data_IF_273944655074
#
_entry.id   IF_273944655074
#
_cell.length_a   1.000
_cell.length_b   1.000
_cell.length_c   1.000
_cell.angle_alpha   90.00
_cell.angle_beta   90.00
_cell.angle_gamma   90.00
#
_symmetry.space_group_name_H-M   'P 1'
#
loop_
_entity.id
_entity.type
_entity.pdbx_description
1 polymer ?
#
# COMPACT_ATOMS: atom_id res chain seq x y z
N UNK A 1 10.85 -22.86 3.97
CA UNK A 1 12.16 -23.19 4.71
C UNK A 1 13.04 -23.59 4.51
N UNK A 2 14.36 -22.93 3.79
CA UNK A 2 15.89 -23.77 3.66
C UNK A 2 16.80 -24.31 4.82
N UNK A 3 16.45 -25.42 5.00
CA UNK A 3 17.65 -25.62 5.78
C UNK A 3 19.22 -25.60 5.53
N UNK A 4 19.36 -24.68 5.86
CA UNK A 4 21.16 -24.82 5.56
C UNK A 4 22.12 -25.33 6.85
N UNK A 5 22.58 -26.60 6.00
CA UNK A 5 23.16 -27.43 6.69
C UNK A 5 24.68 -26.51 7.00
N UNK A 6 25.32 -26.69 8.58
CA UNK A 6 26.18 -25.48 8.67
C UNK A 6 27.63 -26.34 8.41
N UNK A 7 28.64 -25.94 8.02
CA UNK A 7 29.88 -26.54 7.07
C UNK A 7 31.18 -25.77 8.12
N UNK A 8 31.90 -27.35 8.84
CA UNK A 8 32.35 -26.84 9.71
C UNK A 8 33.94 -26.62 9.20
N UNK A 9 34.95 -25.81 9.77
CA UNK A 9 35.67 -25.91 8.89
C UNK A 9 36.93 -25.40 9.95
N UNK A 10 37.98 -24.88 9.46
CA UNK A 10 39.03 -23.48 10.02
C UNK A 10 39.38 -22.62 9.25
N UNK A 11 39.12 -21.36 10.11
CA UNK A 11 39.04 -19.70 9.41
C UNK A 11 40.28 -20.14 8.61
N UNK A 12 40.63 -19.17 7.84
CA UNK A 12 42.11 -18.97 6.64
C UNK A 12 42.75 -18.27 7.57
N UNK A 13 42.17 -17.18 7.91
CA UNK A 13 43.10 -15.38 8.29
C UNK A 13 43.69 -16.10 10.18
N UNK A 14 42.66 -16.94 11.12
CA UNK A 14 43.06 -17.09 11.98
C UNK A 14 43.49 -18.24 12.70
N UNK A 15 43.19 -19.60 11.72
CA UNK A 15 43.40 -21.03 11.73
C UNK A 15 42.81 -21.22 13.05
N UNK A 16 41.15 -20.70 13.60
CA UNK A 16 40.18 -21.18 14.78
C UNK A 16 39.59 -21.93 13.79
N UNK A 17 38.30 -22.66 14.42
CA UNK A 17 37.44 -23.10 13.96
C UNK A 17 36.03 -22.22 13.59
N UNK A 18 35.47 -22.59 12.69
CA UNK A 18 34.37 -21.41 12.18
C UNK A 18 33.08 -22.26 11.45
N UNK A 19 32.02 -21.80 11.52
CA UNK A 19 30.75 -22.52 11.02
C UNK A 19 30.23 -21.66 10.22
N UNK A 20 30.13 -22.10 8.93
CA UNK A 20 29.23 -21.52 8.14
C UNK A 20 28.09 -21.12 8.35
N UNK A 21 27.65 -19.75 8.13
CA UNK A 21 25.98 -19.89 8.30
C UNK A 21 25.72 -19.75 9.71
N UNK A 22 26.96 -19.41 10.50
CA UNK A 22 26.36 -19.17 12.38
C UNK A 22 27.71 -18.21 12.51
N UNK A 23 28.88 -18.52 12.45
CA UNK A 23 30.18 -17.09 13.15
C UNK A 23 31.50 -17.16 11.78
N UNK A 24 30.90 -17.58 10.60
CA UNK A 24 31.83 -17.25 9.79
C UNK A 24 31.15 -17.39 7.89
N UNK A 25 31.42 -17.23 6.94
CA UNK A 25 31.55 -17.10 5.53
C UNK A 25 32.17 -17.84 4.56
N UNK A 26 31.56 -18.62 3.89
CA UNK A 26 32.47 -18.81 2.81
C UNK A 26 32.72 -17.60 1.25
N UNK A 27 33.82 -17.65 1.35
CA UNK A 27 34.30 -16.90 -0.47
C UNK A 27 33.47 -17.95 -1.48
N UNK A 28 32.80 -17.49 -2.33
CA UNK A 28 32.13 -18.33 -3.42
C UNK A 28 33.08 -18.51 -4.58
N UNK A 29 34.29 -17.83 -4.77
CA UNK A 29 35.23 -18.30 -5.59
C UNK A 29 36.08 -19.20 -5.38
N UNK A 30 36.46 -18.84 -4.04
CA UNK A 30 38.17 -20.09 -3.75
C UNK A 30 37.64 -20.70 -2.29
N UNK A 31 36.30 -20.90 -2.11
CA UNK A 31 35.56 -22.19 -0.80
C UNK A 31 36.35 -22.00 0.24
N UNK A 32 37.34 -21.07 0.74
CA UNK A 32 37.73 -20.72 1.80
C UNK A 32 36.97 -19.66 3.03
N UNK A 33 37.28 -20.58 3.97
CA UNK A 33 36.07 -19.85 5.17
C UNK A 33 36.99 -19.32 5.91
N UNK A 34 35.74 -17.83 6.24
CA UNK A 34 36.60 -16.89 7.18
C UNK A 34 35.31 -16.59 7.86
N UNK A 35 36.01 -16.60 9.62
CA UNK A 35 35.36 -15.51 10.34
C UNK A 35 34.39 -14.19 9.55
N UNK A 36 33.35 -14.08 10.18
CA UNK A 36 32.66 -12.57 10.06
C UNK A 36 33.64 -11.07 10.39
N UNK A 37 34.25 -11.63 11.29
CA UNK A 37 35.47 -10.23 11.65
C UNK A 37 36.41 -10.09 10.65
N UNK A 38 36.95 -11.31 10.38
CA UNK A 38 38.05 -11.45 9.06
C UNK A 38 37.61 -11.31 7.64
N UNK A 39 36.63 -11.36 7.81
CA UNK A 39 35.77 -11.05 6.46
C UNK A 39 35.73 -9.24 6.04
N UNK A 40 35.76 -8.90 7.26
CA UNK A 40 34.65 -7.45 6.87
C UNK A 40 33.66 -7.60 6.72
N UNK A 41 32.90 -8.84 7.12
CA UNK A 41 31.58 -8.64 6.95
C UNK A 41 30.58 -8.20 7.81
N UNK A 42 29.47 -7.07 8.05
CA UNK A 42 28.79 -6.80 8.68
C UNK A 42 27.20 -7.56 9.56
N UNK A 43 26.52 -8.01 10.19
CA UNK A 43 25.39 -8.62 10.13
C UNK A 43 24.66 -8.43 9.17
N UNK A 44 24.55 -7.36 9.17
CA UNK A 44 23.27 -7.27 7.63
C UNK A 44 23.78 -7.64 6.50
N UNK A 45 24.88 -7.55 6.59
CA UNK A 45 25.52 -8.05 4.86
C UNK A 45 25.60 -9.90 4.74
N UNK A 46 25.92 -10.35 6.21
CA UNK A 46 26.01 -11.36 6.39
C UNK A 46 24.21 -12.11 6.33
N UNK A 47 23.55 -11.06 7.03
CA UNK A 47 22.01 -11.68 6.91
C UNK A 47 21.93 -12.11 5.63
N UNK A 48 22.24 -11.18 4.28
CA UNK A 48 21.80 -10.57 3.07
C UNK A 48 22.54 -12.08 2.56
N UNK A 49 23.46 -12.23 2.58
CA UNK A 49 24.13 -13.34 1.85
C UNK A 49 23.94 -14.51 2.02
N UNK A 50 23.54 -14.99 3.57
CA UNK A 50 23.44 -16.59 4.02
C UNK A 50 21.92 -16.71 3.57
N UNK A 51 20.45 -15.67 3.22
CA UNK A 51 19.16 -15.80 2.87
C UNK A 51 19.22 -15.50 1.36
N UNK A 52 20.01 -14.95 0.78
CA UNK A 52 20.18 -14.80 -0.83
C UNK A 52 20.75 -16.14 -1.81
N UNK A 53 20.22 -16.51 -2.49
CA UNK A 53 20.76 -17.54 -3.54
C UNK A 53 21.74 -16.82 -4.64
N UNK A 54 21.30 -15.78 -5.24
CA UNK A 54 21.75 -15.16 -5.81
C UNK A 54 22.99 -14.65 -6.18
N UNK A 55 23.26 -13.47 -4.59
CA UNK A 55 24.33 -13.37 -3.98
C UNK A 55 25.17 -13.77 -3.23
N UNK A 56 26.33 -13.97 -3.38
CA UNK A 56 27.35 -15.01 -2.59
C UNK A 56 28.70 -13.90 -2.02
N UNK A 57 29.05 -14.09 -0.68
CA UNK A 57 30.43 -13.14 -0.75
C UNK A 57 31.35 -14.21 -1.28
N UNK A 58 31.81 -12.91 -1.74
CA UNK A 58 33.30 -13.23 -2.00
C UNK A 58 34.63 -12.14 -1.36
N UNK A 59 35.50 -12.55 -0.85
CA UNK A 59 36.61 -12.44 -0.27
C UNK A 59 38.05 -11.12 -0.93
N UNK A 60 38.12 -10.35 -0.37
CA UNK A 60 38.63 -9.34 -1.16
C UNK A 60 39.96 -9.89 -1.31
N UNK A 61 40.52 -10.76 -1.33
CA UNK A 61 41.38 -11.67 -1.65
C UNK A 61 41.22 -12.19 -2.94
N UNK A 62 40.30 -12.58 -3.70
CA UNK A 62 39.68 -13.29 -4.56
C UNK A 62 38.83 -12.27 -5.80
N UNK A 63 38.54 -10.97 -5.37
CA UNK A 63 38.01 -10.29 -6.02
C UNK A 63 39.21 -9.28 -6.84
N UNK A 64 39.23 -8.97 -7.65
CA UNK A 64 39.80 -7.95 -8.21
C UNK A 64 38.79 -7.20 -9.24
N UNK A 65 37.53 -7.27 -9.15
CA UNK A 65 36.63 -6.76 -9.78
C UNK A 65 35.11 -6.67 -9.65
N UNK A 66 34.69 -7.49 -8.49
CA UNK A 66 33.62 -7.27 -7.90
C UNK A 66 33.08 -6.99 -6.25
N UNK A 67 33.48 -5.42 -5.79
CA UNK A 67 33.19 -5.75 -4.40
C UNK A 67 31.40 -5.78 -4.49
N UNK A 68 31.13 -7.04 -3.56
CA UNK A 68 29.85 -7.31 -3.59
C UNK A 68 29.30 -6.39 -2.37
N UNK A 69 30.06 -5.51 -1.68
CA UNK A 69 29.35 -4.78 -0.77
C UNK A 69 28.80 -3.29 -1.44
N UNK A 70 29.50 -2.98 -2.67
CA UNK A 70 28.84 -1.82 -3.62
C UNK A 70 27.74 -2.51 -4.24
N UNK A 71 27.41 -3.46 -4.70
CA UNK A 71 25.94 -4.51 -5.26
C UNK A 71 24.73 -4.07 -3.95
N UNK A 72 25.35 -4.56 -2.70
CA UNK A 72 24.38 -4.34 -1.62
C UNK A 72 24.13 -3.25 -1.48
N UNK A 73 25.22 -2.27 -1.57
CA UNK A 73 24.68 -0.63 -0.96
C UNK A 73 23.26 -0.05 -2.54
N UNK A 74 24.21 -0.24 -3.37
CA UNK A 74 23.09 0.26 -5.23
C UNK A 74 22.01 -0.68 -4.76
N UNK A 75 21.67 -1.86 -4.33
CA UNK A 75 20.63 -2.33 -4.49
C UNK A 75 19.82 -1.82 -2.98
N UNK A 76 20.52 -1.63 -2.08
CA UNK A 76 19.22 -1.00 -1.10
C UNK A 76 18.73 0.60 -1.20
N UNK A 77 20.02 1.10 -2.02
CA UNK A 77 19.58 2.82 -2.17
C UNK A 77 18.71 2.87 -3.40
N UNK A 78 18.19 1.56 -4.47
CA UNK A 78 17.36 1.58 -5.41
C UNK A 78 15.85 1.14 -4.44
N UNK A 79 16.50 -0.03 -3.43
CA UNK A 79 15.18 0.48 -3.19
C UNK A 79 14.24 1.21 -2.07
N UNK A 80 14.91 2.13 -1.96
CA UNK A 80 14.46 3.35 -1.14
C UNK A 80 14.50 4.02 -1.98
N UNK A 81 15.21 4.43 -3.04
CA UNK A 81 14.34 5.20 -3.81
C UNK A 81 13.29 4.81 -4.57
N UNK A 82 13.04 3.58 -5.03
CA UNK A 82 11.68 2.91 -5.65
C UNK A 82 10.28 2.88 -4.15
N UNK A 83 10.89 2.98 -3.11
CA UNK A 83 9.89 3.08 -2.30
C UNK A 83 9.23 4.63 -1.97
N UNK A 84 10.36 5.75 -1.86
CA UNK A 84 9.82 6.88 -2.16
C UNK A 84 9.21 7.43 -3.17
N UNK A 85 9.30 7.15 -4.52
CA UNK A 85 8.64 7.34 -5.76
C UNK A 85 7.29 6.59 -5.73
N UNK A 86 7.09 5.38 -5.17
CA UNK A 86 5.86 5.12 -4.91
C UNK A 86 4.92 5.30 -3.77
N UNK A 87 5.55 5.89 -2.84
CA UNK A 87 4.71 6.61 -1.90
C UNK A 87 4.01 8.15 -2.26
N UNK A 88 5.44 8.96 -3.40
CA UNK A 88 4.86 10.03 -3.78
C UNK A 88 3.70 10.03 -4.84
N UNK A 89 3.58 8.66 -5.59
CA UNK A 89 2.73 8.53 -6.54
C UNK A 89 1.07 8.19 -6.19
N UNK A 90 1.76 7.46 -4.90
CA UNK A 90 -0.06 6.63 -4.10
C UNK A 90 -0.61 8.42 -3.31
N UNK A 91 0.32 9.21 -2.78
CA UNK A 91 0.16 10.22 -1.89
C UNK A 91 -1.38 11.45 -3.27
N UNK A 92 -0.01 11.51 -3.97
CA UNK A 92 -0.91 12.02 -5.49
C UNK A 92 -1.74 11.68 -5.93
N UNK A 93 -2.04 10.54 -6.28
CA UNK A 93 -3.16 9.69 -6.44
C UNK A 93 -4.61 9.56 -5.82
N UNK A 94 -4.42 9.63 -4.55
CA UNK A 94 -5.14 9.98 -3.26
C UNK A 94 -5.62 11.54 -3.54
N UNK A 95 -4.60 12.35 -3.33
CA UNK A 95 -5.54 13.72 -3.53
C UNK A 95 -5.75 13.71 -4.64
N UNK A 96 -5.95 13.46 -5.73
CA UNK A 96 -6.32 13.46 -7.38
C UNK A 96 -7.75 12.88 -7.06
N UNK A 97 -8.10 11.69 -5.89
CA UNK A 97 -9.52 11.44 -6.05
C UNK A 97 -10.19 12.07 -4.85
N UNK A 98 -9.35 12.81 -3.79
CA UNK A 98 -10.01 13.56 -2.87
C UNK A 98 -10.96 14.28 -3.34
N UNK A 99 -9.77 15.46 -4.26
CA UNK A 99 -10.73 16.29 -5.32
C UNK A 99 -11.66 15.91 -6.12
N UNK A 100 -11.58 15.06 -6.56
CA UNK A 100 -12.94 14.04 -7.40
C UNK A 100 -14.14 14.09 -6.51
N UNK A 101 -13.65 13.68 -5.30
CA UNK A 101 -14.61 13.34 -4.44
C UNK A 101 -15.92 15.31 -4.01
N UNK A 102 -14.67 15.72 -3.97
CA UNK A 102 -15.24 17.27 -3.31
C UNK A 102 -16.09 17.91 -4.58
N UNK A 103 -15.83 18.32 -6.03
CA UNK A 103 -16.24 18.38 -6.86
C UNK A 103 -17.90 17.75 -7.17
N UNK A 104 -17.49 16.60 -7.03
CA UNK A 104 -18.89 15.87 -6.88
C UNK A 104 -19.78 16.00 -5.91
N UNK A 105 -19.72 15.98 -4.81
CA UNK A 105 -20.35 16.11 -3.47
C UNK A 105 -20.77 18.03 -3.30
N UNK A 106 -20.27 18.30 -4.04
CA UNK A 106 -20.55 20.20 -4.33
C UNK A 106 -21.18 19.87 -5.44
N UNK A 107 -21.19 19.23 -6.41
CA UNK A 107 -22.27 19.34 -7.23
C UNK A 107 -23.63 18.70 -7.18
N UNK A 108 -23.73 17.70 -6.49
CA UNK A 108 -24.59 16.95 -5.71
C UNK A 108 -25.56 17.49 -5.01
N UNK A 109 -24.88 18.44 -3.94
CA UNK A 109 -25.11 19.98 -3.10
C UNK A 109 -26.03 20.58 -3.46
N UNK A 110 -25.54 20.98 -4.80
CA UNK A 110 -26.36 22.20 -5.66
C UNK A 110 -27.35 21.46 -6.41
N UNK A 111 -27.50 20.90 -7.39
CA UNK A 111 -28.65 19.93 -7.76
C UNK A 111 -29.51 19.56 -6.58
N UNK A 112 -29.27 19.50 -5.25
CA UNK A 112 -30.49 19.00 -4.41
C UNK A 112 -30.86 20.93 -3.87
N UNK A 113 -30.18 21.80 -3.81
CA UNK A 113 -30.58 22.91 -3.39
C UNK A 113 -31.97 23.27 -4.74
N UNK A 114 -31.30 23.47 -6.11
CA UNK A 114 -32.52 23.77 -6.91
C UNK A 114 -34.05 22.53 -6.99
N UNK A 115 -33.51 21.49 -6.68
CA UNK A 115 -34.39 20.36 -6.47
C UNK A 115 -35.50 20.82 -5.54
N UNK A 116 -35.14 21.46 -4.63
CA UNK A 116 -35.80 21.96 -3.07
C UNK A 116 -36.66 23.35 -3.20
N UNK A 117 -35.29 24.49 -4.03
CA UNK A 117 -36.05 25.09 -4.50
C UNK A 117 -37.06 25.39 -5.59
N UNK A 118 -37.15 24.29 -6.66
CA UNK A 118 -37.93 24.46 -7.51
C UNK A 118 -39.33 23.98 -7.03
N UNK A 119 -39.71 23.34 -5.96
CA UNK A 119 -40.58 22.26 -5.23
C UNK A 119 -41.06 23.05 -3.87
N UNK A 120 -40.35 24.20 -3.79
CA UNK A 120 -41.04 24.99 -2.68
C UNK A 120 -42.32 25.53 -3.28
N UNK A 121 -42.72 26.36 -4.15
CA UNK A 121 -43.63 26.88 -4.65
C UNK A 121 -45.09 26.15 -5.18
N UNK A 122 -44.56 24.65 -5.29
CA UNK A 122 -45.59 23.59 -5.20
C UNK A 122 -46.31 23.03 -4.35
N UNK A 123 -45.53 22.98 -3.16
CA UNK A 123 -45.82 22.71 -1.78
C UNK A 123 -46.94 23.95 -1.27
N UNK A 124 -46.26 25.08 -1.48
CA UNK A 124 -47.16 26.52 -1.39
C UNK A 124 -48.38 26.09 -2.05
N UNK A 125 -48.46 26.10 -3.50
CA UNK A 125 -49.73 26.30 -3.99
C UNK A 125 -50.82 24.89 -4.42
N UNK A 126 -50.08 24.04 -3.64
CA UNK A 126 -51.01 22.92 -3.08
C UNK A 126 -51.59 22.91 -1.55
N UNK A 127 -50.99 23.70 -0.82
CA UNK A 127 -51.53 23.96 0.35
C UNK A 127 -52.05 24.99 0.24
N UNK A 128 -52.39 26.34 -0.43
CA UNK A 128 -53.10 27.19 -0.66
C UNK A 128 -54.57 26.63 -1.19
N UNK A 129 -54.44 25.56 -2.75
CA UNK A 129 -55.05 24.91 -3.21
C UNK A 129 -56.64 24.51 -2.11
N UNK A 130 -55.58 23.49 -1.83
CA UNK A 130 -56.42 23.09 -0.46
C UNK A 130 -56.89 23.61 0.24
N UNK A 131 -56.52 24.73 0.99
CA UNK A 131 -57.66 25.93 1.76
C UNK A 131 -58.68 26.80 1.43
N UNK A 132 -58.39 26.65 -0.48
CA UNK A 132 -59.72 27.17 -0.77
C UNK A 132 -60.58 26.02 -1.42
N UNK A 133 -60.51 25.34 -1.21
CA UNK A 133 -61.67 23.94 -1.38
C UNK A 133 -62.70 24.34 -0.09
N UNK A 134 -63.71 24.11 -0.65
CA UNK A 134 -64.94 23.97 0.21
C UNK A 134 -65.43 22.25 0.74
N UNK A 135 -65.39 22.41 2.00
CA UNK A 135 -65.95 21.08 2.84
C UNK A 135 -66.51 19.60 2.09
N UNK A 136 -67.26 20.14 1.22
CA UNK A 136 -68.00 19.12 0.08
C UNK A 136 -66.65 18.11 -0.82
N UNK A 137 -65.71 19.22 -1.70
CA UNK A 137 -64.66 18.74 -2.23
C UNK A 137 -63.86 18.45 -1.60
N UNK A 138 -63.19 19.10 -0.36
CA UNK A 138 -61.79 17.77 0.62
C UNK A 138 -63.03 16.18 0.87
N UNK A 139 -64.15 16.56 1.04
CA UNK A 139 -65.18 15.15 1.50
C UNK A 139 -64.74 14.09 0.33
N UNK A 140 -64.93 14.72 -1.07
CA UNK A 140 -64.93 14.01 -2.24
C UNK A 140 -63.09 13.53 -2.73
N UNK A 141 -62.26 14.42 -2.17
CA UNK A 141 -61.39 14.17 -2.49
C UNK A 141 -60.78 12.94 -1.52
N UNK A 142 -61.21 12.94 -0.49
CA UNK A 142 -60.99 11.95 0.72
C UNK A 142 -61.57 10.33 0.41
N UNK A 143 -63.00 10.65 -0.42
CA UNK A 143 -63.50 9.33 -0.79
C UNK A 143 -62.63 8.77 -1.76
N UNK A 144 -62.67 9.48 -3.00
CA UNK A 144 -61.40 9.08 -4.37
C UNK A 144 -60.26 8.06 -3.26
N UNK A 145 -59.88 8.47 -2.34
CA UNK A 145 -58.40 8.27 -2.36
C UNK A 145 -58.71 6.82 -1.40
N UNK A 146 -59.54 6.54 -0.39
CA UNK A 146 -60.54 5.63 0.41
C UNK A 146 -60.75 4.42 -0.75
N UNK A 147 -61.23 5.08 -2.03
CA UNK A 147 -62.10 4.42 -2.91
C UNK A 147 -60.26 3.54 -3.57
N UNK A 148 -59.77 4.69 -4.28
CA UNK A 148 -58.25 3.80 -4.57
C UNK A 148 -57.10 3.13 -4.05
N UNK A 149 -57.44 3.11 -2.92
CA UNK A 149 -56.62 2.28 -1.46
C UNK A 149 -57.53 0.92 -1.61
N UNK A 150 -58.50 0.70 -1.50
CA UNK A 150 -59.53 -0.78 -1.97
C UNK A 150 -59.50 -1.37 -2.96
N UNK A 151 -58.48 -0.81 -3.86
CA UNK A 151 -58.46 -1.47 -5.55
C UNK A 151 -57.12 -1.99 -5.71
N UNK A 152 -56.26 -1.39 -4.66
CA UNK A 152 -54.97 -2.25 -4.84
C UNK A 152 -54.53 -1.80 -3.47
#
# INVERSE_FOLDING_TARGET
MLIVIPVEGRCLLYAKNVTVGRNGINCALCERKLHLGGAGVSEERFTFYTKNTIFKYTGASCDKALDGGDIFLQIKNGFAQMKVKFNSSLENSLMKLWNSIIVVSSKFSEMRAEHLQHNEPVGANIAGARNNMSAGQLAMQQDLKDLKAKWF
#
